data_IF_703132321329
#
_entry.id   IF_703132321329
#
_cell.length_a   1.000
_cell.length_b   1.000
_cell.length_c   1.000
_cell.angle_alpha   90.00
_cell.angle_beta   90.00
_cell.angle_gamma   90.00
#
_symmetry.space_group_name_H-M   'P 1'
#
loop_
_entity.id
_entity.type
_entity.pdbx_description
1 polymer ?
#
# COMPACT_ATOMS: atom_id res chain seq x y z
N UNK A 1 -0.87 7.90 9.56
CA UNK A 1 -2.25 8.59 9.80
C UNK A 1 -3.19 8.46 10.18
N UNK A 2 -3.32 9.05 11.65
CA UNK A 2 -5.10 8.56 12.48
C UNK A 2 -5.52 9.58 12.38
N UNK A 3 -7.13 8.89 11.92
CA UNK A 3 -8.14 9.84 11.87
C UNK A 3 -8.03 11.01 13.50
N UNK A 4 -8.16 12.39 12.88
CA UNK A 4 -8.05 13.33 13.87
C UNK A 4 -8.61 13.33 14.75
N UNK A 5 -10.24 12.61 14.35
CA UNK A 5 -11.12 12.38 15.19
C UNK A 5 -11.17 11.26 16.22
N UNK A 6 -11.19 10.74 17.19
CA UNK A 6 -11.15 9.56 18.15
C UNK A 6 -12.13 9.14 17.99
N UNK A 7 -12.82 8.65 16.63
CA UNK A 7 -14.00 7.90 16.25
C UNK A 7 -14.33 7.09 17.26
N UNK A 8 -12.92 5.96 17.39
CA UNK A 8 -13.67 4.85 18.56
C UNK A 8 -13.28 5.19 20.21
N UNK A 9 -13.80 6.48 20.32
CA UNK A 9 -14.00 7.03 21.80
C UNK A 9 -14.48 8.09 21.50
N UNK A 10 -16.21 8.60 21.23
CA UNK A 10 -16.45 9.10 20.57
C UNK A 10 -17.20 9.66 21.84
N UNK A 11 -17.32 11.52 22.50
CA UNK A 11 -17.78 11.57 23.52
C UNK A 11 -19.14 11.00 24.02
N UNK A 12 -19.24 10.58 25.38
CA UNK A 12 -20.46 10.42 25.82
C UNK A 12 -22.04 11.12 25.71
N UNK A 13 -21.36 12.17 25.26
CA UNK A 13 -22.58 13.59 25.27
C UNK A 13 -23.13 13.42 23.63
N UNK A 14 -22.21 12.54 22.59
CA UNK A 14 -22.68 13.17 21.57
C UNK A 14 -23.05 11.25 21.20
N UNK A 15 -24.36 11.14 20.36
CA UNK A 15 -25.06 9.99 20.58
C UNK A 15 -24.46 9.36 18.93
N UNK A 16 -22.91 9.10 18.73
CA UNK A 16 -22.34 8.78 17.89
C UNK A 16 -21.93 7.39 17.86
N UNK A 17 -22.13 6.61 17.27
CA UNK A 17 -21.41 5.13 16.86
C UNK A 17 -19.99 5.18 17.16
N UNK A 18 -19.62 4.08 17.19
CA UNK A 18 -18.06 3.74 17.88
C UNK A 18 -17.55 3.38 16.44
N UNK A 19 -16.65 4.29 15.79
CA UNK A 19 -16.48 3.17 14.72
C UNK A 19 -14.44 3.51 14.34
N UNK A 20 -14.45 2.09 14.42
CA UNK A 20 -12.55 2.28 13.68
C UNK A 20 -12.41 1.98 12.65
N UNK A 21 -11.49 3.32 11.73
CA UNK A 21 -11.32 3.24 10.67
C UNK A 21 -9.77 2.85 10.26
N UNK A 22 -9.45 1.72 9.41
CA UNK A 22 -7.56 1.09 9.69
C UNK A 22 -7.40 1.04 8.22
N UNK A 23 -6.85 0.78 7.83
CA UNK A 23 -6.50 0.64 6.42
C UNK A 23 -5.08 -0.39 5.85
N UNK A 24 -5.15 -1.20 4.82
CA UNK A 24 -4.12 -1.71 4.22
C UNK A 24 -3.17 -0.77 3.14
N UNK A 25 -2.07 -1.14 3.11
CA UNK A 25 -1.33 -0.74 1.95
C UNK A 25 -0.60 -1.83 1.44
N UNK A 26 -1.02 -2.39 0.31
CA UNK A 26 0.07 -3.23 -0.42
C UNK A 26 0.88 -3.05 -1.16
N UNK A 27 1.83 -4.07 -1.24
CA UNK A 27 2.73 -3.55 -2.19
C UNK A 27 2.66 -3.77 -3.52
N UNK A 28 3.60 -4.51 -4.69
CA UNK A 28 3.36 -5.69 -5.70
C UNK A 28 2.47 -6.45 -5.39
N UNK A 29 1.43 -6.51 -5.61
CA UNK A 29 0.49 -7.94 -5.65
C UNK A 29 0.00 -8.31 -7.21
N UNK A 30 -0.62 -9.92 -7.44
CA UNK A 30 -0.24 -10.78 -8.20
C UNK A 30 -1.84 -10.20 -8.85
N UNK A 31 -1.85 -9.66 -9.88
CA UNK A 31 -3.39 -8.86 -10.34
C UNK A 31 -2.87 -8.54 -11.85
N UNK A 32 -4.28 -8.60 -12.38
CA UNK A 32 -4.60 -8.08 -13.66
C UNK A 32 -4.33 -6.76 -13.98
N UNK A 33 -4.33 -5.85 -12.94
CA UNK A 33 -3.61 -4.34 -13.15
C UNK A 33 -1.90 -4.68 -13.86
N UNK A 34 -1.58 -5.43 -13.01
CA UNK A 34 0.10 -5.58 -13.73
C UNK A 34 0.04 -6.38 -14.81
N UNK A 35 -0.52 -7.78 -14.69
CA UNK A 35 -0.40 -8.97 -15.49
C UNK A 35 -0.86 -9.20 -16.73
N UNK A 36 -1.76 -7.67 -17.34
CA UNK A 36 -2.17 -7.70 -18.66
C UNK A 36 -1.85 -6.76 -19.35
N UNK A 37 -1.00 -6.24 -18.77
CA UNK A 37 -0.05 -4.93 -19.35
C UNK A 37 1.42 -5.46 -19.41
N UNK A 38 1.94 -5.55 -20.63
CA UNK A 38 3.30 -5.79 -20.76
C UNK A 38 3.85 -4.17 -20.77
N UNK A 39 3.71 -3.32 -20.98
CA UNK A 39 4.67 -2.10 -20.38
C UNK A 39 4.49 -2.33 -19.04
N UNK A 40 3.46 -2.18 -18.17
CA UNK A 40 3.68 -2.15 -16.64
C UNK A 40 4.17 -2.98 -16.11
N UNK A 41 4.44 -4.30 -16.55
CA UNK A 41 4.99 -5.69 -15.90
C UNK A 41 6.38 -5.23 -16.02
N UNK A 42 6.73 -4.02 -17.09
CA UNK A 42 8.59 -3.89 -16.86
C UNK A 42 8.64 -2.74 -15.78
N UNK A 43 7.82 -1.87 -15.29
CA UNK A 43 8.13 -1.37 -13.65
C UNK A 43 8.06 -2.23 -12.99
N UNK A 44 7.26 -3.85 -12.24
CA UNK A 44 7.28 -4.13 -11.04
C UNK A 44 8.44 -5.85 -11.57
N UNK A 45 8.34 -6.05 -12.57
CA UNK A 45 9.39 -7.08 -13.31
C UNK A 45 8.30 -8.46 -13.76
N UNK A 46 8.82 -9.49 -13.36
CA UNK A 46 8.22 -10.93 -13.84
C UNK A 46 7.47 -11.05 -12.12
N UNK A 47 6.56 -11.53 -12.47
CA UNK A 47 5.59 -12.14 -11.56
C UNK A 47 6.11 -13.17 -11.25
N UNK A 48 6.95 -13.58 -9.85
CA UNK A 48 7.19 -14.16 -8.95
C UNK A 48 6.51 -14.90 -7.61
N UNK A 49 6.94 -15.84 -7.33
CA UNK A 49 6.38 -16.65 -6.27
C UNK A 49 6.71 -15.87 -4.67
N UNK A 50 7.46 -14.67 -4.92
CA UNK A 50 7.45 -13.69 -3.91
C UNK A 50 6.25 -12.89 -3.11
N UNK A 51 5.64 -12.13 -4.53
CA UNK A 51 4.59 -11.44 -4.93
C UNK A 51 3.55 -11.48 -3.96
N UNK A 52 2.54 -10.52 -3.27
CA UNK A 52 1.84 -10.79 -2.46
C UNK A 52 0.45 -11.15 -3.36
N UNK A 53 -0.31 -12.29 -2.86
CA UNK A 53 -1.20 -12.43 -3.77
C UNK A 53 -2.71 -11.54 -3.24
N UNK A 54 -3.73 -11.95 -3.61
CA UNK A 54 -4.67 -11.21 -3.43
C UNK A 54 -5.48 -11.45 -2.12
N UNK A 55 -5.15 -13.11 -1.89
CA UNK A 55 -5.80 -13.63 -0.73
C UNK A 55 -4.96 -13.50 0.32
N UNK A 56 -3.77 -13.03 0.29
CA UNK A 56 -2.67 -12.90 1.17
C UNK A 56 -3.31 -10.97 1.72
N UNK A 57 -3.44 -10.31 0.54
CA UNK A 57 -3.70 -8.96 1.07
C UNK A 57 -5.42 -8.90 2.26
N UNK A 58 -6.32 -9.81 1.14
CA UNK A 58 -7.27 -10.25 1.95
C UNK A 58 -7.39 -10.78 3.54
N UNK A 59 -6.38 -12.11 3.70
CA UNK A 59 -6.61 -12.28 5.00
C UNK A 59 -5.72 -11.21 6.14
N UNK A 60 -4.93 -10.08 5.38
CA UNK A 60 -4.77 -9.09 6.71
C UNK A 60 -5.32 -7.89 6.78
N UNK A 61 -6.66 -7.87 5.67
CA UNK A 61 -7.47 -6.85 6.08
C UNK A 61 -8.61 -7.42 6.69
N UNK A 62 -8.93 -8.92 6.79
CA UNK A 62 -9.60 -9.60 7.67
C UNK A 62 -9.14 -9.39 9.27
N UNK A 63 -7.64 -9.84 9.19
CA UNK A 63 -7.23 -9.71 10.62
C UNK A 63 -7.38 -8.22 11.07
N UNK A 64 -7.21 -7.32 10.49
CA UNK A 64 -6.88 -5.75 10.36
C UNK A 64 -8.43 -5.47 11.28
N UNK A 65 -9.34 -6.34 10.82
CA UNK A 65 -10.92 -6.06 11.36
C UNK A 65 -11.36 -6.73 12.62
N UNK A 66 -10.64 -7.98 12.72
CA UNK A 66 -11.42 -8.48 13.61
C UNK A 66 -10.25 -8.74 14.89
N UNK A 67 -8.95 -8.49 15.28
CA UNK A 67 -8.01 -8.49 16.03
C UNK A 67 -7.78 -6.77 16.85
N UNK A 68 -8.19 -6.90 18.00
CA UNK A 68 -8.16 -5.65 18.92
C UNK A 68 -7.32 -5.07 18.92
N UNK A 69 -6.12 -5.43 18.75
CA UNK A 69 -4.89 -4.71 18.89
C UNK A 69 -4.57 -3.53 17.70
N UNK A 70 -5.52 -3.45 16.89
CA UNK A 70 -5.34 -2.65 15.69
C UNK A 70 -6.42 -1.24 16.29
N UNK A 71 -5.88 -0.28 16.56
CA UNK A 71 -6.59 0.46 16.74
C UNK A 71 -6.70 1.65 15.67
N UNK A 72 -7.61 3.01 15.95
CA UNK A 72 -8.18 4.02 14.71
C UNK A 72 -6.97 4.44 14.42
N UNK A 73 -6.84 4.30 12.65
CA UNK A 73 -6.06 4.73 11.79
C UNK A 73 -4.54 4.30 11.75
N UNK A 74 -4.59 2.39 12.06
CA UNK A 74 -3.53 1.58 12.03
C UNK A 74 -3.36 1.60 10.19
N UNK A 75 -2.35 1.70 9.71
CA UNK A 75 -2.10 1.46 8.60
C UNK A 75 -1.18 -0.16 8.32
N UNK A 76 -1.40 -0.74 8.06
CA UNK A 76 -0.76 -2.20 7.67
C UNK A 76 -0.06 -2.17 6.28
N UNK A 77 1.06 -2.08 5.74
CA UNK A 77 1.81 -2.23 4.87
C UNK A 77 1.49 -3.82 5.00
N UNK A 78 2.19 -4.39 3.19
CA UNK A 78 1.87 -5.95 3.21
C UNK A 78 2.37 -6.00 1.84
N UNK A 79 3.33 -6.70 2.27
CA UNK A 79 4.78 -7.19 1.28
C UNK A 79 4.91 -8.05 0.47
N UNK A 80 5.78 -8.81 -0.24
CA UNK A 80 6.39 -10.38 -0.58
C UNK A 80 5.99 -10.82 0.63
N UNK A 81 5.56 -12.27 0.01
CA UNK A 81 5.12 -13.50 0.59
C UNK A 81 3.82 -12.68 1.94
N UNK A 82 3.20 -11.98 1.84
CA UNK A 82 2.50 -11.64 2.71
C UNK A 82 3.07 -10.91 3.87
N UNK A 83 4.16 -10.47 4.19
CA UNK A 83 4.90 -9.79 5.12
C UNK A 83 3.95 -8.45 5.30
N UNK A 84 3.97 -8.36 7.24
CA UNK A 84 3.37 -6.78 7.10
C UNK A 84 4.16 -6.19 8.23
N UNK A 85 4.13 -4.54 8.31
CA UNK A 85 4.57 -4.08 8.70
C UNK A 85 3.64 -2.87 8.80
N UNK A 86 3.69 -2.21 10.45
CA UNK A 86 2.97 -1.13 10.74
C UNK A 86 4.11 0.25 10.22
N UNK A 87 2.62 1.06 9.87
CA UNK A 87 3.31 2.15 8.80
C UNK A 87 2.84 3.40 10.10
N UNK A 88 4.32 4.18 10.35
CA UNK A 88 4.58 4.96 11.09
C UNK A 88 3.16 6.01 10.86
N UNK A 89 3.23 6.94 11.74
CA UNK A 89 2.49 8.01 11.55
C UNK A 89 2.93 9.43 11.14
N UNK A 90 4.00 9.95 11.43
CA UNK A 90 4.66 10.54 10.55
C UNK A 90 6.13 10.60 10.81
N UNK A 91 6.19 10.60 9.75
CA UNK A 91 8.13 10.81 9.11
C UNK A 91 8.96 9.29 9.46
N UNK A 92 7.82 8.23 8.90
CA UNK A 92 7.79 7.03 8.38
C UNK A 92 8.80 6.86 7.75
N UNK A 93 9.56 6.01 7.40
CA UNK A 93 11.32 6.01 6.89
C UNK A 93 10.92 5.22 5.15
N UNK A 94 8.90 4.66 5.19
CA UNK A 94 8.62 3.90 3.82
C UNK A 94 9.31 2.63 4.26
N UNK A 95 8.97 1.82 3.16
CA UNK A 95 9.62 -0.06 3.14
C UNK A 95 11.16 0.24 2.89
N UNK A 96 11.37 -0.02 3.77
CA UNK A 96 13.21 -0.52 3.27
C UNK A 96 12.95 -2.31 2.77
N UNK A 97 13.99 -1.86 1.83
CA UNK A 97 14.00 -3.53 1.04
C UNK A 97 13.44 -4.02 -0.17
N UNK A 98 13.17 -4.63 -1.08
CA UNK A 98 13.05 -4.93 -2.09
C UNK A 98 11.28 -5.87 -1.73
N UNK A 99 11.21 -5.98 -0.42
CA UNK A 99 10.23 -6.55 -0.79
C UNK A 99 8.53 -5.88 -0.15
N UNK A 100 8.39 -4.44 -0.85
CA UNK A 100 7.12 -3.57 -1.12
C UNK A 100 7.52 -2.80 -2.18
N UNK A 101 9.00 -2.65 -2.68
CA UNK A 101 8.86 -1.66 -4.17
C UNK A 101 9.15 -2.88 -5.55
N UNK A 102 8.73 -2.13 -6.47
CA UNK A 102 8.73 -2.28 -7.98
C UNK A 102 10.14 -2.61 -8.14
N UNK A 103 10.64 -3.90 -8.54
CA UNK A 103 12.25 -4.65 -8.94
C UNK A 103 12.78 -3.27 -10.21
N UNK A 104 11.89 -2.84 -10.73
CA UNK A 104 13.07 -2.25 -12.28
C UNK A 104 12.30 -0.74 -11.85
N UNK A 105 11.75 -0.23 -10.58
CA UNK A 105 11.08 1.38 -10.38
C UNK A 105 11.77 2.62 -10.90
N UNK A 106 13.31 2.76 -10.93
CA UNK A 106 14.00 3.84 -10.99
C UNK A 106 14.37 3.62 -12.29
N UNK A 107 14.80 2.50 -13.42
CA UNK A 107 14.96 2.64 -14.71
C UNK A 107 13.47 2.85 -15.38
N UNK A 108 12.60 2.49 -14.81
CA UNK A 108 11.23 2.68 -15.83
C UNK A 108 10.61 3.64 -15.60
N UNK A 109 10.87 4.90 -14.34
CA UNK A 109 10.77 6.02 -14.23
C UNK A 109 11.25 6.50 -14.95
N UNK A 110 12.66 6.75 -15.47
CA UNK A 110 13.24 7.67 -15.95
C UNK A 110 13.22 7.69 -17.31
N UNK A 111 12.80 6.32 -18.01
CA UNK A 111 12.72 6.12 -19.30
C UNK A 111 10.95 7.03 -19.55
N UNK A 112 9.82 6.87 -18.59
CA UNK A 112 8.80 7.34 -18.73
C UNK A 112 8.82 8.96 -18.66
N UNK A 113 9.82 9.34 -17.50
CA UNK A 113 9.87 11.04 -17.89
C UNK A 113 10.98 11.52 -18.56
N UNK A 114 11.71 10.68 -19.50
CA UNK A 114 12.11 11.08 -20.69
C UNK A 114 10.70 11.33 -21.62
N UNK A 115 10.00 10.39 -22.28
CA UNK A 115 8.85 10.64 -22.91
C UNK A 115 7.86 11.33 -22.82
N UNK A 116 7.66 11.49 -21.27
CA UNK A 116 6.87 13.47 -21.34
C UNK A 116 7.53 14.60 -21.38
N UNK A 117 8.62 14.55 -21.29
CA UNK A 117 9.63 16.00 -21.78
C UNK A 117 9.57 15.61 -23.46
N UNK A 118 9.57 14.51 -24.06
CA UNK A 118 9.71 14.39 -25.33
C UNK A 118 8.15 15.16 -25.84
N UNK A 119 7.33 14.27 -25.52
CA UNK A 119 5.90 14.73 -25.72
C UNK A 119 5.59 16.40 -25.45
N UNK A 120 6.46 17.20 -24.58
CA UNK A 120 5.74 17.94 -24.02
C UNK A 120 5.00 18.31 -23.11
N UNK A 121 5.14 17.45 -22.44
CA UNK A 121 3.32 17.05 -21.38
C UNK A 121 4.21 17.79 -20.11
N UNK A 122 5.53 18.02 -20.09
CA UNK A 122 6.39 18.33 -18.97
C UNK A 122 7.45 19.13 -19.36
N UNK A 123 8.27 20.18 -18.73
CA UNK A 123 9.49 20.70 -18.97
C UNK A 123 10.09 19.93 -17.87
N UNK A 124 11.49 19.96 -18.44
CA UNK A 124 12.84 19.51 -18.15
C UNK A 124 13.05 20.35 -17.13
#
# INVERSE_FOLDING_TARGET
>A
MRCLASLERPSPDLSLPVIRVVAVAPGVVKTALWLDNQEKMKLVGEATEEWATPEMVARVMVELVEKDEYEGGTVLEVGKRGQTRRVQVHMDPGPSGGEYTPLNQLEESRDIWRRLIQDGAVSA
#
